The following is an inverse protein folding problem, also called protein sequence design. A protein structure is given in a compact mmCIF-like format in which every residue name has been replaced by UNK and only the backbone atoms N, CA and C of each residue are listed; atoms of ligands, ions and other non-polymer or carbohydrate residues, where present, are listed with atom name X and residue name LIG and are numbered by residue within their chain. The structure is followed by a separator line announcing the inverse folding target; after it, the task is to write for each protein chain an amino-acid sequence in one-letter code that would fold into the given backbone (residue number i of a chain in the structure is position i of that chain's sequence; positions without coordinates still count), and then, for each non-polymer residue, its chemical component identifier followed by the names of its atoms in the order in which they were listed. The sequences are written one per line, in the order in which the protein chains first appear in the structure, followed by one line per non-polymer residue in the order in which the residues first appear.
data_IF_790759840191
#
_entry.id   IF_790759840191
#
_cell.length_a   1.000
_cell.length_b   1.000
_cell.length_c   1.000
_cell.angle_alpha   90.00
_cell.angle_beta   90.00
_cell.angle_gamma   90.00
#
_symmetry.space_group_name_H-M   'P 1'
#
loop_
_entity.id
_entity.type
_entity.pdbx_description
1 polymer ?
#
# COMPACT_ATOMS: atom_id res chain seq x y z
N UNK A 1 4.98 20.50 -6.30
CA UNK A 1 4.57 18.81 -6.33
C UNK A 1 5.39 18.50 -8.14
N UNK A 2 6.94 17.88 -7.89
CA UNK A 2 7.92 17.54 -9.01
C UNK A 2 7.00 16.67 -9.46
N UNK A 3 7.21 16.67 -11.02
CA UNK A 3 6.59 15.85 -12.71
C UNK A 3 7.12 13.78 -12.21
N UNK A 4 8.46 14.34 -11.57
CA UNK A 4 9.01 13.00 -11.78
C UNK A 4 8.46 11.89 -10.15
N UNK A 5 8.03 12.73 -8.83
CA UNK A 5 6.79 12.25 -8.21
C UNK A 5 5.75 11.76 -8.41
N UNK A 6 5.02 12.78 -9.27
CA UNK A 6 3.46 12.28 -9.87
C UNK A 6 3.94 11.28 -10.88
N UNK A 7 4.98 10.91 -11.41
CA UNK A 7 5.26 9.93 -12.69
C UNK A 7 5.38 8.71 -11.51
N UNK A 8 6.14 8.42 -10.67
CA UNK A 8 6.61 7.78 -9.68
C UNK A 8 5.10 7.00 -9.18
N UNK A 9 4.38 8.07 -8.85
CA UNK A 9 2.96 7.44 -7.85
C UNK A 9 2.20 6.72 -9.18
N UNK A 10 2.20 7.36 -10.15
CA UNK A 10 1.27 6.60 -11.11
C UNK A 10 1.32 5.38 -11.65
N UNK A 11 2.84 5.59 -11.77
CA UNK A 11 3.71 3.89 -12.23
C UNK A 11 2.98 2.85 -11.26
N UNK A 12 3.29 3.40 -9.59
CA UNK A 12 3.20 2.42 -8.32
C UNK A 12 1.83 1.78 -8.25
N UNK A 13 0.74 2.93 -8.74
CA UNK A 13 -0.86 2.99 -9.18
C UNK A 13 -1.40 1.54 -10.03
N UNK A 14 -0.67 1.71 -11.24
CA UNK A 14 -0.76 0.94 -12.13
C UNK A 14 0.03 -0.63 -12.20
N UNK A 15 1.30 -0.73 -11.16
CA UNK A 15 1.58 -2.45 -10.68
C UNK A 15 0.14 -2.40 -9.76
N UNK A 16 0.38 -1.75 -9.03
CA UNK A 16 -0.94 -2.70 -8.16
C UNK A 16 -2.35 -2.92 -8.43
N UNK A 17 -2.90 -2.20 -9.48
CA UNK A 17 -4.03 -2.92 -10.21
C UNK A 17 -3.51 -3.66 -10.93
N UNK A 18 -2.79 -3.77 -11.71
CA UNK A 18 -2.19 -4.93 -12.67
C UNK A 18 -1.70 -6.50 -11.90
N UNK A 19 -1.50 -6.34 -10.50
CA UNK A 19 -1.21 -7.60 -9.36
C UNK A 19 -2.68 -7.87 -8.74
N UNK A 20 -3.68 -7.11 -8.74
CA UNK A 20 -5.52 -7.49 -8.52
C UNK A 20 -6.16 -8.19 -9.62
N UNK A 21 -5.28 -7.91 -11.07
CA UNK A 21 -6.14 -7.98 -12.61
C UNK A 21 -5.58 -9.16 -12.48
N UNK A 22 -3.91 -9.88 -12.06
CA UNK A 22 -3.75 -10.80 -12.67
C UNK A 22 -4.16 -12.21 -10.81
N UNK A 23 -4.47 -11.20 -10.40
CA UNK A 23 -5.03 -12.44 -8.72
C UNK A 23 -6.32 -12.86 -9.17
N UNK A 24 -7.31 -11.94 -9.50
CA UNK A 24 -8.88 -12.19 -10.28
C UNK A 24 -8.75 -12.97 -11.42
N UNK A 25 -7.96 -13.31 -12.29
CA UNK A 25 -7.76 -14.37 -13.56
C UNK A 25 -7.05 -15.81 -13.35
N UNK A 26 -6.14 -16.09 -12.02
CA UNK A 26 -6.30 -17.16 -11.07
C UNK A 26 -7.74 -17.97 -10.87
N UNK A 27 -7.45 -18.59 -11.66
CA UNK A 27 -9.09 -19.38 -11.15
C UNK A 27 -8.61 -20.46 -9.80
N UNK A 28 -9.50 -19.49 -8.59
CA UNK A 28 -9.18 -20.11 -7.54
C UNK A 28 -9.74 -21.59 -7.16
N UNK A 29 -9.76 -22.67 -8.16
CA UNK A 29 -9.66 -23.73 -7.61
C UNK A 29 -8.68 -24.14 -6.50
N UNK A 30 -8.95 -25.17 -5.13
CA UNK A 30 -8.01 -24.86 -4.32
C UNK A 30 -7.17 -25.81 -5.16
N UNK A 31 -6.35 -25.72 -5.97
CA UNK A 31 -4.96 -26.00 -6.29
C UNK A 31 -3.87 -25.65 -5.21
N UNK A 32 -2.78 -26.14 -5.06
CA UNK A 32 -2.02 -25.06 -3.49
C UNK A 32 -0.84 -24.56 -4.75
N UNK A 33 -0.96 -25.04 -6.13
CA UNK A 33 0.41 -24.32 -7.00
C UNK A 33 -0.64 -22.71 -6.66
N UNK A 34 -2.11 -22.67 -7.35
CA UNK A 34 -2.74 -21.24 -7.49
C UNK A 34 -2.37 -20.89 -6.18
N UNK A 35 -2.72 -21.06 -5.08
CA UNK A 35 -2.47 -20.78 -3.68
C UNK A 35 -1.22 -20.13 -3.14
N UNK A 36 -0.13 -20.72 -3.92
CA UNK A 36 1.24 -20.07 -3.46
C UNK A 36 1.38 -18.91 -4.52
N UNK A 37 1.37 -19.02 -5.58
CA UNK A 37 0.87 -17.82 -6.67
C UNK A 37 0.33 -17.01 -6.45
N UNK A 38 -0.88 -16.87 -5.52
CA UNK A 38 -1.93 -15.62 -4.85
C UNK A 38 -0.85 -15.03 -4.16
N UNK A 39 -0.22 -15.96 -2.59
CA UNK A 39 0.34 -15.30 -1.54
C UNK A 39 1.44 -14.66 -2.39
N UNK A 40 2.44 -15.11 -3.45
CA UNK A 40 2.90 -14.58 -3.81
C UNK A 40 3.53 -13.10 -4.40
N UNK A 41 1.93 -13.14 -5.35
CA UNK A 41 1.30 -12.14 -5.86
C UNK A 41 1.13 -10.99 -4.69
N UNK A 42 0.21 -11.49 -3.71
CA UNK A 42 0.21 -10.47 -2.37
C UNK A 42 0.80 -10.04 -1.98
N UNK A 43 2.35 -10.76 -1.73
CA UNK A 43 3.43 -9.90 -1.21
C UNK A 43 3.95 -9.09 -1.58
N UNK A 44 4.15 -9.18 -3.08
CA UNK A 44 4.54 -8.21 -3.88
C UNK A 44 3.51 -7.04 -4.03
N UNK A 45 2.19 -7.02 -4.42
CA UNK A 45 1.27 -5.62 -3.94
C UNK A 45 1.48 -5.08 -2.71
N UNK A 46 1.70 -5.69 -1.50
CA UNK A 46 2.01 -5.51 -0.35
C UNK A 46 3.40 -4.32 -0.47
N UNK A 47 4.25 -4.92 -1.06
CA UNK A 47 5.71 -4.24 -1.05
C UNK A 47 5.07 -2.88 -1.79
N UNK A 48 4.51 -2.84 -2.61
CA UNK A 48 3.94 -1.66 -3.50
C UNK A 48 3.02 -0.54 -2.61
N UNK A 49 2.45 -1.05 -1.98
CA UNK A 49 1.29 -0.26 -1.17
C UNK A 49 2.36 0.45 0.08
N UNK A 50 3.50 0.03 0.62
CA UNK A 50 4.40 0.32 1.53
C UNK A 50 5.28 1.52 0.72
N UNK A 51 5.66 1.33 -0.25
CA UNK A 51 6.71 1.77 -1.20
C UNK A 51 5.52 3.36 -1.69
N UNK A 52 4.53 3.43 -2.41
CA UNK A 52 3.51 4.59 -2.61
C UNK A 52 3.38 5.01 -1.39
N UNK A 53 2.99 4.43 -0.14
CA UNK A 53 2.52 5.21 1.42
C UNK A 53 4.18 6.08 1.99
N UNK A 54 5.47 5.53 1.55
CA UNK A 54 6.90 6.03 1.51
C UNK A 54 6.51 6.84 0.99
N UNK A 55 6.63 7.07 -0.43
CA UNK A 55 6.58 8.08 -1.74
C UNK A 55 5.67 9.49 -1.28
N UNK A 56 4.60 9.45 -0.61
CA UNK A 56 3.46 10.02 -0.57
C UNK A 56 3.83 11.07 0.84
N UNK A 57 4.26 10.10 1.72
CA UNK A 57 4.89 11.10 3.09
C UNK A 57 6.08 11.37 2.94
N UNK A 58 6.91 10.87 1.97
CA UNK A 58 8.07 12.17 1.42
C UNK A 58 7.56 13.61 0.58
N UNK A 59 6.96 13.25 0.23
CA UNK A 59 6.17 14.05 -0.77
C UNK A 59 5.38 15.06 -0.18
N UNK A 60 5.04 15.25 1.20
CA UNK A 60 4.13 15.78 1.79
C UNK A 60 2.53 15.78 0.70
N UNK A 61 1.99 14.63 -0.29
CA UNK A 61 0.91 14.55 -0.60
C UNK A 61 -0.12 13.84 0.23
N UNK A 62 -1.28 14.54 0.45
CA UNK A 62 -2.26 13.76 0.86
C UNK A 62 -3.41 13.84 -0.02
N UNK A 63 -3.59 12.81 -0.57
CA UNK A 63 -5.24 12.18 -1.41
C UNK A 63 -5.29 11.19 -0.43
N UNK A 64 -7.11 11.42 0.35
CA UNK A 64 -7.41 10.83 1.42
C UNK A 64 -8.31 9.48 0.90
N UNK A 65 -8.71 9.29 -0.08
CA UNK A 65 -9.61 7.91 -0.79
C UNK A 65 -8.22 7.19 -0.85
N UNK A 66 -7.19 7.37 -1.93
CA UNK A 66 -5.81 6.52 -2.05
C UNK A 66 -5.27 6.35 -0.48
N UNK A 67 -5.56 7.39 0.76
CA UNK A 67 -4.34 7.01 1.83
C UNK A 67 -5.31 5.82 2.69
N UNK A 68 -7.08 6.25 2.59
CA UNK A 68 -7.31 5.20 3.25
C UNK A 68 -7.43 3.77 2.59
N UNK A 69 -7.47 3.86 1.68
CA UNK A 69 -7.27 2.43 1.00
C UNK A 69 -6.10 2.06 0.85
N UNK A 70 -4.56 2.81 1.25
CA UNK A 70 -3.37 2.34 1.70
C UNK A 70 -3.35 1.86 3.16
N UNK A 71 -3.91 2.22 3.65
CA UNK A 71 -4.28 2.45 5.24
C UNK A 71 -4.87 1.25 5.65
N UNK A 72 -6.16 0.76 4.50
CA UNK A 72 -7.43 -0.29 4.68
C UNK A 72 -6.65 -2.10 4.93
N UNK A 73 -5.75 -1.79 3.24
CA UNK A 73 -4.72 -2.99 2.63
C UNK A 73 -3.96 -3.44 3.37
N UNK A 74 -3.15 -2.30 4.25
CA UNK A 74 -1.92 -2.19 5.28
C UNK A 74 -2.39 -2.95 6.42
N UNK A 75 -3.33 -2.72 6.96
CA UNK A 75 -4.09 -3.13 7.97
C UNK A 75 -4.46 -4.28 8.54
N UNK A 76 -5.38 -4.78 7.21
CA UNK A 76 -5.71 -6.01 6.94
C UNK A 76 -4.52 -7.49 7.59
N UNK A 77 -3.83 -7.66 7.11
CA UNK A 77 -2.42 -8.00 7.23
C UNK A 77 -1.39 -7.84 8.20
N UNK A 78 -1.99 -6.97 9.25
CA UNK A 78 -0.87 -6.62 10.20
C UNK A 78 -1.31 -7.68 11.36
N UNK A 79 -0.54 -8.83 11.26
CA UNK A 79 -0.64 -9.50 12.92
C UNK A 79 -0.50 -8.43 14.00
N UNK A 80 -1.04 -7.97 15.23
CA UNK A 80 -0.34 -6.75 15.91
C UNK A 80 1.13 -6.55 16.25
N UNK A 81 1.92 -6.25 15.76
CA UNK A 81 3.14 -6.17 16.06
C UNK A 81 3.33 -4.98 16.34
N UNK A 82 4.90 -4.62 17.19
CA UNK A 82 5.50 -3.73 17.79
C UNK A 82 5.50 -2.39 16.92
N UNK A 83 5.87 -2.38 15.45
CA UNK A 83 5.34 -1.34 14.76
C UNK A 83 4.31 -0.42 15.32
N UNK A 84 2.81 -0.17 15.31
CA UNK A 84 2.33 0.10 16.00
C UNK A 84 2.93 1.70 16.91
N UNK A 85 3.78 1.29 18.19
CA UNK A 85 3.87 2.53 18.21
C UNK A 85 4.71 3.72 17.87
N UNK A 86 5.51 2.72 17.08
CA UNK A 86 6.42 4.32 16.37
C UNK A 86 5.50 5.01 15.49
N UNK A 87 4.93 3.68 14.58
CA UNK A 87 3.73 4.32 13.78
C UNK A 87 2.95 5.09 13.41
N UNK A 88 2.11 5.02 15.11
CA UNK A 88 0.91 5.55 15.29
C UNK A 88 2.09 7.12 15.57
N UNK A 89 2.87 6.88 16.36
CA UNK A 89 3.37 8.30 17.06
C UNK A 89 4.07 9.42 16.21
N UNK A 90 4.61 8.41 14.41
CA UNK A 90 4.88 9.42 13.36
C UNK A 90 3.87 10.02 13.03
N UNK A 91 2.58 9.13 12.60
CA UNK A 91 0.84 9.32 11.77
C UNK A 91 0.78 10.75 12.97
N UNK A 92 0.75 10.49 14.08
CA UNK A 92 0.03 11.81 15.23
C UNK A 92 0.60 12.86 15.32
N UNK A 93 2.22 13.10 14.83
CA UNK A 93 2.89 13.84 14.61
C UNK A 93 2.76 14.29 13.41
N UNK A 94 2.55 13.92 12.13
CA UNK A 94 2.00 14.22 11.07
C UNK A 94 0.77 15.00 11.04
N UNK A 95 -0.32 14.41 11.80
CA UNK A 95 -1.56 15.12 11.99
C UNK A 95 -1.82 16.29 12.72
N UNK A 96 -0.65 16.24 13.74
CA UNK A 96 -0.34 17.54 14.95
C UNK A 96 0.16 18.98 14.13
N UNK A 97 1.22 18.55 12.69
CA UNK A 97 1.10 19.15 12.06
C UNK A 97 0.49 20.06 10.99
N UNK A 98 -0.59 19.40 10.56
CA UNK A 98 -2.11 19.94 9.45
C UNK A 98 -2.85 20.60 10.53
N UNK A 99 -2.89 20.21 11.46
CA UNK A 99 -3.62 21.48 12.38
C UNK A 99 -3.04 22.80 12.99
N UNK A 100 -3.00 23.41 11.91
CA UNK A 100 -2.94 25.05 12.21
C UNK A 100 -3.42 25.72 10.60
#
# INVERSE_FOLDING_TARGET
MDKKTLIGIKAIIEEIEGFSNLIQKIDVKEDPVFQSVITQIEWKKKKRYKELLGLLIQSNIYFEDLNKEIMDYLKKDEKPTVIEKHFASKLQKARKMLHV
#
